data_IF_845424848921
#
_entry.id   IF_845424848921
#
_cell.length_a   1.000
_cell.length_b   1.000
_cell.length_c   1.000
_cell.angle_alpha   90.00
_cell.angle_beta   90.00
_cell.angle_gamma   90.00
#
_symmetry.space_group_name_H-M   'P 1'
#
loop_
_entity.id
_entity.type
_entity.pdbx_description
1 polymer ?
#
# COMPACT_ATOMS: atom_id res chain seq x y z
N UNK A 1 -6.13 33.96 -34.79
CA UNK A 1 -5.16 33.30 -33.87
C UNK A 1 -5.24 33.53 -32.39
N UNK A 2 -5.86 34.74 -31.96
CA UNK A 2 -5.66 35.35 -30.77
C UNK A 2 -7.48 34.41 -29.77
N UNK A 3 -8.58 34.52 -30.73
CA UNK A 3 -9.85 33.59 -30.26
C UNK A 3 -9.36 31.92 -29.88
N UNK A 4 -8.60 31.33 -30.65
CA UNK A 4 -7.97 30.16 -30.44
C UNK A 4 -7.51 30.29 -28.94
N UNK A 5 -6.33 31.41 -29.31
CA UNK A 5 -5.67 30.80 -27.58
C UNK A 5 -6.19 31.23 -26.91
N UNK A 6 -7.28 32.14 -26.80
CA UNK A 6 -8.29 32.54 -25.49
C UNK A 6 -9.28 31.67 -25.72
N UNK A 7 -9.46 31.02 -26.06
CA UNK A 7 -10.40 29.62 -25.83
C UNK A 7 -9.39 28.72 -25.19
N UNK A 8 -7.91 28.10 -25.42
CA UNK A 8 -7.44 26.92 -25.11
C UNK A 8 -6.93 27.48 -23.49
N UNK A 9 -6.97 28.79 -23.19
CA UNK A 9 -6.39 29.13 -21.60
C UNK A 9 -7.75 29.36 -20.77
N UNK A 10 -9.02 29.76 -21.59
CA UNK A 10 -9.97 29.18 -20.34
C UNK A 10 -10.28 27.74 -20.22
N UNK A 11 -10.17 26.76 -21.01
CA UNK A 11 -10.32 24.96 -21.08
C UNK A 11 -8.81 25.02 -20.27
N UNK A 12 -8.05 25.65 -20.03
CA UNK A 12 -6.62 24.91 -18.95
C UNK A 12 -6.95 26.25 -17.92
N UNK A 13 -7.48 26.43 -17.70
CA UNK A 13 -7.99 27.71 -16.39
C UNK A 13 -9.29 26.77 -15.97
N UNK A 14 -10.00 26.01 -16.40
CA UNK A 14 -11.24 25.34 -15.62
C UNK A 14 -10.97 24.15 -15.79
N UNK A 15 -9.91 23.70 -16.20
CA UNK A 15 -9.46 22.26 -16.07
C UNK A 15 -8.29 22.38 -14.91
N UNK A 16 -7.68 23.05 -14.36
CA UNK A 16 -6.71 23.50 -13.40
C UNK A 16 -7.97 23.55 -12.22
N UNK A 17 -8.61 24.45 -11.96
CA UNK A 17 -9.84 24.61 -10.92
C UNK A 17 -10.14 23.57 -10.39
N UNK A 18 -10.98 22.74 -11.48
CA UNK A 18 -11.36 21.18 -11.74
C UNK A 18 -10.29 20.05 -10.80
N UNK A 19 -9.41 20.14 -11.25
CA UNK A 19 -8.31 19.34 -10.46
C UNK A 19 -8.02 19.78 -9.24
N UNK A 20 -7.90 21.23 -9.03
CA UNK A 20 -7.90 21.49 -7.45
C UNK A 20 -9.01 21.16 -6.44
N UNK A 21 -9.76 21.74 -6.87
CA UNK A 21 -11.56 21.38 -6.73
C UNK A 21 -11.50 19.31 -5.85
N UNK A 22 -10.97 18.93 -7.23
CA UNK A 22 -10.67 17.45 -6.81
C UNK A 22 -9.88 16.60 -5.62
N UNK A 23 -7.90 17.70 -5.47
CA UNK A 23 -7.30 17.37 -4.93
C UNK A 23 -8.10 17.83 -3.23
N UNK A 24 -8.79 19.30 -3.06
CA UNK A 24 -9.33 19.35 -1.80
C UNK A 24 -10.33 18.40 -1.57
N UNK A 25 -10.92 17.93 -2.29
CA UNK A 25 -11.95 16.96 -1.87
C UNK A 25 -11.38 15.52 -1.46
N UNK A 26 -10.39 15.38 -2.37
CA UNK A 26 -9.51 14.09 -1.39
C UNK A 26 -8.42 14.15 -0.07
N UNK A 27 -8.54 15.34 0.56
CA UNK A 27 -7.56 15.78 1.70
C UNK A 27 -7.96 15.15 2.74
N UNK A 28 -9.36 15.00 3.06
CA UNK A 28 -9.55 13.81 4.78
C UNK A 28 -8.64 12.37 4.32
N UNK A 29 -7.87 11.90 3.25
CA UNK A 29 -7.66 10.82 2.71
C UNK A 29 -6.10 10.81 2.52
N UNK A 30 -5.69 12.43 2.35
CA UNK A 30 -4.50 12.47 1.46
C UNK A 30 -3.42 11.90 2.45
N UNK A 31 -3.55 11.67 3.70
CA UNK A 31 -2.25 10.89 4.81
C UNK A 31 -1.99 9.27 4.09
N UNK A 32 -3.27 8.41 3.59
CA UNK A 32 -3.01 7.16 3.79
C UNK A 32 -2.63 7.23 2.05
N UNK A 33 -3.16 8.08 1.06
CA UNK A 33 -2.33 7.79 -0.24
C UNK A 33 -1.11 8.04 -0.06
N UNK A 34 -0.65 9.27 0.64
CA UNK A 34 0.72 9.63 0.93
C UNK A 34 1.26 8.56 0.97
N UNK A 35 1.26 7.97 2.30
CA UNK A 35 1.50 6.22 2.89
C UNK A 35 2.16 5.18 1.67
N UNK A 36 0.77 5.62 1.06
CA UNK A 36 1.10 3.79 -0.27
C UNK A 36 1.98 4.42 -1.40
N UNK A 37 1.57 5.79 -1.51
CA UNK A 37 2.56 6.17 -2.71
C UNK A 37 4.06 6.06 -2.37
N UNK A 38 4.66 6.38 -1.02
CA UNK A 38 6.20 6.07 -0.59
C UNK A 38 6.21 4.89 -0.65
N UNK A 39 5.47 4.03 -0.21
CA UNK A 39 5.69 2.42 -0.25
C UNK A 39 6.00 2.22 -1.63
N UNK A 40 4.90 2.16 -3.15
CA UNK A 40 5.11 1.89 -3.96
C UNK A 40 6.16 2.02 -4.42
N UNK A 41 6.30 3.51 -4.19
CA UNK A 41 7.95 4.31 -4.93
C UNK A 41 9.23 3.50 -3.99
N UNK A 42 9.17 2.96 -3.21
CA UNK A 42 10.71 2.00 -2.44
C UNK A 42 10.06 0.78 -2.89
N UNK A 43 8.96 0.07 -2.60
CA UNK A 43 8.83 -1.17 -3.35
C UNK A 43 9.44 -1.20 -5.17
N UNK A 44 9.11 -0.25 -5.97
CA UNK A 44 9.82 0.10 -7.52
C UNK A 44 11.50 -0.01 -7.11
N UNK A 45 11.93 0.78 -6.39
CA UNK A 45 13.20 1.16 -6.57
C UNK A 45 13.66 -0.47 -5.85
N UNK A 46 13.63 -1.03 -4.68
CA UNK A 46 13.83 -1.61 -4.40
C UNK A 46 13.63 -3.07 -4.94
N UNK A 47 13.22 -3.59 -6.02
CA UNK A 47 12.42 -4.40 -6.82
C UNK A 47 13.34 -4.17 -8.05
N UNK A 48 13.42 -2.95 -8.47
CA UNK A 48 14.59 -2.92 -9.48
C UNK A 48 16.27 -3.10 -9.08
N UNK A 49 16.63 -2.75 -7.88
CA UNK A 49 17.17 -3.20 -7.65
C UNK A 49 18.22 -4.80 -6.95
N UNK A 50 16.75 -5.34 -6.52
CA UNK A 50 17.29 -6.79 -6.10
C UNK A 50 17.02 -7.19 -8.16
N UNK A 51 16.45 -7.06 -9.05
CA UNK A 51 16.49 -7.44 -10.05
C UNK A 51 18.11 -7.83 -10.63
N UNK A 52 18.70 -6.55 -10.08
CA UNK A 52 19.60 -5.88 -10.52
C UNK A 52 20.98 -7.00 -10.05
N UNK A 53 20.59 -7.32 -8.56
CA UNK A 53 21.57 -8.13 -7.81
C UNK A 53 21.46 -9.49 -8.33
N UNK A 54 20.46 -9.78 -8.51
CA UNK A 54 19.99 -11.49 -9.24
C UNK A 54 19.92 -11.31 -10.41
N UNK A 55 20.60 -10.67 -10.95
CA UNK A 55 20.91 -10.59 -12.68
C UNK A 55 19.68 -10.99 -13.80
N UNK A 56 18.44 -10.54 -13.07
CA UNK A 56 16.89 -11.34 -13.46
C UNK A 56 16.83 -9.93 -14.60
N UNK A 57 16.17 -10.29 -15.85
CA UNK A 57 15.69 -9.20 -16.53
C UNK A 57 14.27 -8.04 -15.75
N UNK A 58 14.85 -7.29 -16.20
CA UNK A 58 13.65 -5.96 -16.32
C UNK A 58 12.60 -5.94 -17.74
N UNK A 59 11.45 -6.39 -17.07
CA UNK A 59 10.77 -6.42 -17.91
C UNK A 59 9.45 -5.61 -17.99
N UNK A 60 9.15 -5.04 -19.16
CA UNK A 60 8.08 -4.12 -18.78
C UNK A 60 6.88 -4.24 -18.10
N UNK A 61 6.58 -5.89 -18.39
CA UNK A 61 5.36 -6.44 -17.72
C UNK A 61 5.29 -6.48 -16.13
N UNK A 62 6.60 -6.11 -15.59
CA UNK A 62 6.56 -5.85 -13.99
C UNK A 62 6.36 -4.37 -13.50
N UNK A 63 7.38 -3.45 -14.90
CA UNK A 63 6.82 -2.11 -14.23
C UNK A 63 5.29 -1.71 -14.32
N UNK A 64 5.03 -1.88 -15.33
CA UNK A 64 3.04 -2.22 -15.79
C UNK A 64 2.37 -2.55 -14.73
N UNK A 65 2.95 -3.29 -13.89
CA UNK A 65 2.09 -3.84 -13.06
C UNK A 65 2.08 -3.11 -11.25
N UNK A 66 3.10 -2.18 -11.01
CA UNK A 66 3.66 -0.99 -10.07
C UNK A 66 2.57 -0.27 -11.00
N UNK A 67 2.57 0.12 -11.83
CA UNK A 67 1.51 1.22 -12.22
C UNK A 67 -0.44 0.99 -11.90
N UNK A 68 -0.42 -0.34 -12.27
CA UNK A 68 -1.53 -1.00 -11.69
C UNK A 68 -1.74 -1.15 -10.05
N UNK A 69 -0.77 -1.23 -9.58
CA UNK A 69 -0.79 -0.97 -8.25
C UNK A 69 -1.32 0.59 -7.97
N UNK A 70 -0.57 1.74 -8.01
CA UNK A 70 -0.88 3.02 -8.29
C UNK A 70 -2.36 2.95 -8.26
N UNK A 71 -2.87 2.56 -9.89
CA UNK A 71 -4.26 2.89 -9.68
C UNK A 71 -5.21 2.34 -9.55
N UNK A 72 -4.98 0.93 -9.06
CA UNK A 72 -5.94 0.66 -8.19
C UNK A 72 -6.06 0.66 -6.49
N UNK A 73 -5.38 0.52 -5.89
CA UNK A 73 -4.84 1.06 -4.82
C UNK A 73 -5.51 2.68 -4.45
N UNK A 74 -5.43 3.57 -5.49
CA UNK A 74 -6.02 4.57 -5.22
C UNK A 74 -7.31 4.60 -5.17
N UNK A 75 -7.88 3.76 -6.15
CA UNK A 75 -9.14 3.66 -6.39
C UNK A 75 -9.66 2.85 -4.99
N UNK A 76 -9.25 1.74 -4.59
CA UNK A 76 -9.58 1.07 -3.36
C UNK A 76 -9.83 1.72 -2.20
N UNK A 77 -8.80 3.15 -1.98
CA UNK A 77 -9.09 4.01 -0.78
C UNK A 77 -9.81 4.71 -0.46
N UNK A 78 -10.15 5.25 -2.19
CA UNK A 78 -11.36 6.24 -2.92
C UNK A 78 -12.70 5.50 -2.47
N UNK A 79 -12.74 4.17 -3.35
CA UNK A 79 -14.36 3.58 -2.82
C UNK A 79 -14.47 3.54 -1.25
N UNK A 80 -13.37 3.09 -0.45
CA UNK A 80 -13.53 3.33 0.75
C UNK A 80 -14.16 4.39 1.64
N UNK A 81 -13.17 5.51 1.10
CA UNK A 81 -13.55 7.22 1.30
C UNK A 81 -14.97 7.36 0.98
N UNK A 82 -15.50 6.92 0.16
CA UNK A 82 -17.59 6.85 -0.66
C UNK A 82 -18.19 6.51 0.30
N UNK A 83 -17.67 5.15 0.69
CA UNK A 83 -18.54 4.45 2.03
C UNK A 83 -18.81 5.14 3.05
N UNK A 84 -17.82 5.85 3.65
CA UNK A 84 -17.49 6.13 4.84
C UNK A 84 -18.22 7.41 4.82
N UNK A 85 -18.18 8.14 3.75
CA UNK A 85 -18.76 9.59 3.91
C UNK A 85 -20.61 9.71 3.43
N UNK A 86 -20.59 8.39 2.35
CA UNK A 86 -22.35 8.45 2.05
C UNK A 86 -23.39 7.55 2.78
N UNK A 87 -22.53 6.26 2.94
CA UNK A 87 -23.03 4.92 3.57
C UNK A 87 -22.78 4.98 5.10
N UNK A 88 -21.76 4.95 5.65
CA UNK A 88 -21.33 4.77 7.00
C UNK A 88 -21.28 6.26 7.72
N UNK A 89 -22.10 6.63 7.49
CA UNK A 89 -22.23 8.29 8.04
C UNK A 89 -23.24 7.71 9.73
N UNK A 90 -22.13 7.07 10.29
CA UNK A 90 -22.38 6.50 12.02
C UNK A 90 -21.67 7.41 12.75
N UNK A 91 -22.60 7.86 14.03
CA UNK A 91 -21.85 8.12 15.13
C UNK A 91 -20.52 7.51 15.47
N UNK A 92 -20.03 6.09 15.15
CA UNK A 92 -19.31 5.23 15.16
C UNK A 92 -18.37 5.82 14.32
N UNK A 93 -17.22 5.89 14.16
CA UNK A 93 -16.08 6.09 13.83
C UNK A 93 -15.07 4.98 12.60
N UNK A 94 -16.15 4.24 12.55
CA UNK A 94 -15.69 3.10 11.54
C UNK A 94 -15.10 3.62 10.29
N UNK A 95 -13.62 3.68 10.21
CA UNK A 95 -13.01 4.13 9.29
C UNK A 95 -12.69 3.43 7.99
N UNK A 96 -13.33 2.91 7.23
CA UNK A 96 -13.03 2.37 5.93
C UNK A 96 -11.59 2.47 5.00
N UNK A 97 -11.81 3.47 5.08
CA UNK A 97 -11.14 4.09 3.69
C UNK A 97 -9.36 4.03 4.77
N UNK A 98 -9.01 4.10 6.02
CA UNK A 98 -8.34 3.78 6.86
C UNK A 98 -8.05 2.09 7.39
N UNK A 99 -8.88 1.58 7.10
CA UNK A 99 -8.59 0.09 6.68
C UNK A 99 -8.00 -0.57 6.05
N UNK A 100 -8.49 -0.08 4.54
CA UNK A 100 -8.25 -0.59 3.32
C UNK A 100 -6.56 0.08 2.80
N UNK A 101 -6.11 1.53 3.35
CA UNK A 101 -4.87 2.23 3.24
C UNK A 101 -4.15 1.28 4.31
N UNK A 102 -4.38 0.67 5.43
CA UNK A 102 -3.58 -0.01 6.16
C UNK A 102 -3.51 -1.04 5.67
N UNK A 103 -4.64 -1.89 5.64
CA UNK A 103 -3.97 -3.28 4.82
C UNK A 103 -2.97 -3.22 3.33
N UNK A 104 -3.27 -1.98 2.49
CA UNK A 104 -2.47 -1.78 1.15
C UNK A 104 -0.90 -1.29 1.52
N UNK A 105 -0.77 -0.46 2.75
CA UNK A 105 0.20 -0.69 3.41
C UNK A 105 1.08 -1.30 4.01
N UNK A 106 0.12 -2.24 4.31
CA UNK A 106 1.01 -3.64 5.08
C UNK A 106 1.12 -4.50 3.94
N UNK A 107 0.91 -5.15 2.99
CA UNK A 107 1.05 -5.85 1.80
C UNK A 107 2.28 -5.23 0.92
N UNK A 108 2.46 -3.61 0.93
CA UNK A 108 3.80 -2.79 0.35
C UNK A 108 5.03 -3.29 1.19
N UNK A 109 4.28 -2.85 2.60
CA UNK A 109 6.13 -3.27 3.53
C UNK A 109 6.48 -4.80 3.16
N UNK A 110 5.74 -5.49 3.63
CA UNK A 110 5.48 -6.97 3.10
C UNK A 110 7.02 -7.62 2.01
N UNK A 111 6.57 -6.97 0.58
CA UNK A 111 6.97 -6.93 -0.56
C UNK A 111 8.55 -5.94 -0.27
N UNK A 112 8.29 -4.52 0.08
CA UNK A 112 9.62 -4.37 0.77
C UNK A 112 10.88 -5.47 1.51
N UNK A 113 10.43 -5.86 2.54
CA UNK A 113 11.09 -6.40 3.27
C UNK A 113 11.64 -7.85 2.83
N UNK A 114 10.27 -8.70 1.53
CA UNK A 114 11.11 -9.35 0.50
C UNK A 114 12.12 -8.88 -0.55
N UNK A 115 12.39 -8.13 -0.82
CA UNK A 115 12.98 -7.23 -1.36
C UNK A 115 14.58 -6.91 -0.48
N UNK A 116 14.41 -6.22 0.46
CA UNK A 116 15.37 -6.32 1.08
C UNK A 116 16.28 -7.44 1.67
N UNK A 117 15.63 -8.48 1.66
CA UNK A 117 16.13 -10.01 2.02
C UNK A 117 16.65 -10.40 1.14
N UNK A 118 16.45 -10.28 -0.20
CA UNK A 118 17.38 -10.98 -1.19
C UNK A 118 18.53 -9.82 -1.30
N UNK A 119 18.38 -8.50 -1.77
CA UNK A 119 19.40 -7.73 -1.91
C UNK A 119 20.74 -7.77 -0.52
N UNK A 120 20.03 -8.14 0.53
CA UNK A 120 21.19 -8.09 1.93
C UNK A 120 21.54 -10.00 2.65
N UNK A 121 20.60 -10.50 1.21
CA UNK A 121 21.28 -12.24 1.60
C UNK A 121 20.90 -12.60 2.93
N UNK A 122 20.19 -12.02 3.92
CA UNK A 122 19.56 -12.16 5.26
C UNK A 122 18.07 -12.85 5.60
N UNK A 123 17.25 -13.55 5.68
CA UNK A 123 16.20 -13.91 5.73
C UNK A 123 15.47 -13.09 6.75
N UNK A 124 15.23 -11.89 6.83
CA UNK A 124 14.55 -10.88 7.49
C UNK A 124 13.26 -11.24 8.04
N UNK A 125 12.22 -11.69 6.62
CA UNK A 125 10.93 -12.18 7.38
C UNK A 125 10.67 -13.21 8.08
N UNK A 126 11.70 -14.57 7.87
CA UNK A 126 11.94 -15.43 8.65
C UNK A 126 12.46 -15.10 10.53
N UNK A 127 13.47 -14.09 10.48
CA UNK A 127 13.61 -13.66 11.75
C UNK A 127 12.65 -13.07 12.36
N UNK A 128 12.09 -11.86 12.27
CA UNK A 128 10.50 -11.32 11.91
C UNK A 128 10.14 -12.44 13.01
N UNK A 129 9.48 -13.30 12.17
CA UNK A 129 8.36 -14.65 12.11
C UNK A 129 8.99 -15.76 13.26
N UNK A 130 10.31 -15.95 13.62
CA UNK A 130 10.96 -16.36 14.85
C UNK A 130 10.88 -15.59 15.95
N UNK A 131 11.30 -14.45 15.63
CA UNK A 131 11.39 -13.60 17.46
C UNK A 131 9.17 -13.68 17.73
N UNK A 132 8.64 -12.98 16.70
CA UNK A 132 7.19 -13.31 16.82
C UNK A 132 6.63 -14.47 17.84
N UNK A 133 7.06 -15.56 17.35
CA UNK A 133 6.53 -16.62 17.76
C UNK A 133 7.18 -16.79 19.16
N UNK A 134 8.78 -16.55 19.21
CA UNK A 134 9.01 -16.84 20.48
C UNK A 134 8.68 -15.42 21.83
N UNK A 135 8.41 -14.22 21.04
CA UNK A 135 7.78 -13.49 21.93
C UNK A 135 6.09 -13.90 22.86
N UNK A 136 5.43 -14.62 21.35
CA UNK A 136 4.34 -15.38 21.85
C UNK A 136 4.34 -16.21 22.73
N UNK A 137 5.02 -17.21 22.74
CA UNK A 137 5.18 -18.40 23.50
C UNK A 137 5.65 -18.09 24.85
N UNK A 138 6.32 -16.57 25.29
CA UNK A 138 7.23 -16.36 26.12
C UNK A 138 5.98 -15.82 27.18
N UNK A 139 4.32 -15.22 26.30
CA UNK A 139 3.39 -14.45 26.90
C UNK A 139 2.54 -15.55 27.57
N UNK A 140 2.37 -16.66 26.38
CA UNK A 140 1.34 -17.69 26.67
C UNK A 140 2.41 -18.86 26.56
N UNK A 141 2.31 -18.63 27.97
CA UNK A 141 2.87 -20.49 28.78
C UNK A 141 1.90 -21.72 28.30
N UNK A 142 2.16 -21.55 26.97
CA UNK A 142 1.37 -22.96 26.12
C UNK A 142 1.67 -24.03 27.68
N UNK A 143 0.20 -24.57 27.33
CA UNK A 143 0.63 -26.11 28.95
C UNK A 143 1.33 -26.81 27.02
N UNK A 144 2.23 -27.65 28.19
CA UNK A 144 3.25 -28.38 27.10
C UNK A 144 2.73 -29.71 26.81
N UNK A 145 1.86 -29.26 25.28
CA UNK A 145 1.15 -30.72 24.65
C UNK A 145 2.62 -31.96 24.65
N UNK A 146 2.03 -32.56 25.71
CA UNK A 146 2.42 -34.04 26.13
C UNK A 146 2.07 -34.46 24.22
N UNK A 147 3.38 -35.37 23.76
CA UNK A 147 2.82 -36.33 22.19
C UNK A 147 1.66 -37.31 22.94
N UNK A 148 1.73 -37.71 24.01
CA UNK A 148 1.38 -38.98 24.95
C UNK A 148 0.06 -38.71 25.25
N UNK A 149 -0.72 -37.15 25.13
CA UNK A 149 -2.26 -36.90 25.78
C UNK A 149 -2.99 -37.44 24.48
N UNK A 150 -2.59 -38.00 23.20
CA UNK A 150 -3.54 -38.25 22.36
C UNK A 150 -4.26 -39.32 22.02
N UNK A 151 -3.71 -40.50 23.00
CA UNK A 151 -4.00 -42.04 23.53
C UNK A 151 -4.68 -42.44 24.18
N UNK A 152 -5.73 -42.54 24.73
CA UNK A 152 -6.85 -42.90 25.76
C UNK A 152 -8.23 -42.74 25.15
#
# INVERSE_FOLDING_TARGET
MDFILHLFKKIFSYGWKLQLAFLLYLTPIQGYLLCVYILLFIDLISGVYKALIAKQKITSKRLRDTIVKYFFYSLAIYIGFEIDLKILQTETDFYLSRLIGGTIAMIEAYSILENISVITGTNILETIKNKLADYINSKIKLPDVNPNDKAE
#
